data_IF_826049504965
#
_entry.id   IF_826049504965
#
_cell.length_a   1.000
_cell.length_b   1.000
_cell.length_c   1.000
_cell.angle_alpha   90.00
_cell.angle_beta   90.00
_cell.angle_gamma   90.00
#
_symmetry.space_group_name_H-M   'P 1'
#
loop_
_entity.id
_entity.type
_entity.pdbx_description
1 polymer ?
#
# COMPACT_ATOMS: atom_id res chain seq x y z
N UNK A 1 -3.93 6.28 16.11
CA UNK A 1 -3.58 5.18 17.10
C UNK A 1 -2.31 5.40 18.00
N UNK A 2 -2.54 4.92 19.40
CA UNK A 2 -1.00 5.61 20.26
C UNK A 2 -1.28 6.59 20.75
N UNK A 3 0.15 7.62 21.53
CA UNK A 3 0.34 8.71 21.64
C UNK A 3 1.23 9.30 21.02
N UNK A 4 0.75 10.73 20.42
CA UNK A 4 1.00 11.48 19.29
C UNK A 4 2.57 12.31 19.79
N UNK A 5 3.18 12.34 21.07
CA UNK A 5 3.95 11.97 21.54
C UNK A 5 5.21 11.14 21.55
N UNK A 6 5.02 10.05 20.70
CA UNK A 6 5.72 8.77 20.65
C UNK A 6 6.27 8.89 18.52
N UNK A 7 7.74 8.28 18.49
CA UNK A 7 7.65 8.01 17.54
C UNK A 7 6.92 7.56 16.23
N UNK A 8 6.68 8.32 14.73
CA UNK A 8 5.82 8.58 13.90
C UNK A 8 5.28 7.22 12.90
N UNK A 9 4.86 6.53 13.04
CA UNK A 9 5.23 5.34 11.91
C UNK A 9 3.67 5.81 10.62
N UNK A 10 4.03 5.77 9.98
CA UNK A 10 2.48 5.73 8.22
C UNK A 10 2.60 4.68 7.58
N UNK A 11 1.41 4.15 7.83
CA UNK A 11 0.47 2.86 6.98
C UNK A 11 -0.01 3.61 5.68
N UNK A 12 0.65 3.13 4.49
CA UNK A 12 0.00 3.19 3.16
C UNK A 12 -0.69 2.05 2.51
N UNK A 13 -1.59 2.13 1.99
CA UNK A 13 -2.19 1.09 1.47
C UNK A 13 -2.12 0.87 0.02
N UNK A 14 -2.31 -0.09 -0.27
CA UNK A 14 -2.32 -0.46 -2.02
C UNK A 14 -3.57 -0.03 -3.09
N UNK A 15 -3.88 0.26 -3.95
CA UNK A 15 -4.21 0.57 -4.92
C UNK A 15 -5.56 -0.54 -4.68
N UNK A 16 -6.92 0.81 -4.61
CA UNK A 16 -8.30 0.14 -4.27
C UNK A 16 -8.31 -0.30 -3.02
N UNK A 17 -7.11 0.33 -1.95
CA UNK A 17 -7.71 0.06 -0.43
C UNK A 17 -7.99 0.73 0.26
N UNK A 18 -8.28 0.95 1.32
CA UNK A 18 -8.49 2.06 2.42
C UNK A 18 -7.32 1.99 3.71
N UNK A 19 -7.26 2.96 4.54
CA UNK A 19 -6.59 3.09 5.49
C UNK A 19 -6.81 1.65 6.16
N UNK A 20 -7.89 0.73 5.76
CA UNK A 20 -8.99 0.56 7.34
C UNK A 20 -7.86 -1.04 6.98
N UNK A 21 -7.41 -0.86 6.09
CA UNK A 21 -6.58 -2.10 5.50
C UNK A 21 -5.44 -2.92 6.89
N UNK A 22 -5.63 -1.87 7.84
CA UNK A 22 -4.02 -1.67 8.57
C UNK A 22 -4.61 -1.72 9.99
N UNK A 23 -5.98 -2.08 10.05
CA UNK A 23 -6.60 -1.68 11.58
C UNK A 23 -5.86 -2.21 12.69
N UNK A 24 -5.84 -3.99 12.02
CA UNK A 24 -5.30 -4.72 13.51
C UNK A 24 -3.69 -4.11 13.62
N UNK A 25 -3.16 -4.50 12.38
CA UNK A 25 -1.33 -4.19 12.57
C UNK A 25 -1.69 -2.93 13.18
N UNK A 26 -1.82 -1.83 13.35
CA UNK A 26 -2.02 -0.49 13.77
C UNK A 26 -2.49 -0.55 15.12
N UNK A 27 -3.29 -1.39 15.60
CA UNK A 27 -3.32 -1.29 17.13
C UNK A 27 -2.61 -2.36 17.74
N UNK A 28 -1.87 -3.15 17.29
CA UNK A 28 -0.72 -3.42 17.98
C UNK A 28 0.58 -3.19 18.08
N UNK A 29 0.80 -1.96 17.12
CA UNK A 29 2.29 -1.28 16.59
C UNK A 29 2.15 -0.60 17.76
N UNK A 30 0.56 0.18 18.16
CA UNK A 30 0.40 1.53 18.73
C UNK A 30 0.74 0.69 20.65
N UNK A 31 0.54 -0.02 20.59
CA UNK A 31 0.90 -1.03 21.99
C UNK A 31 2.58 -1.03 22.34
N UNK A 32 3.28 -1.10 20.98
CA UNK A 32 5.11 -1.26 20.98
C UNK A 32 5.25 0.23 21.75
N UNK A 33 4.54 1.08 21.73
CA UNK A 33 4.87 2.54 21.86
C UNK A 33 4.99 3.62 20.75
N UNK A 34 4.63 3.38 19.83
CA UNK A 34 4.51 3.96 18.30
C UNK A 34 3.29 4.74 18.00
N UNK A 35 3.25 6.02 17.14
CA UNK A 35 2.09 6.90 16.63
C UNK A 35 1.90 6.47 15.31
N UNK A 36 0.72 5.48 15.34
CA UNK A 36 0.55 5.26 13.77
C UNK A 36 -0.64 6.15 13.92
N UNK A 37 0.25 6.07 12.00
CA UNK A 37 -1.16 6.95 11.19
C UNK A 37 -1.48 6.38 10.25
N UNK A 38 -2.56 5.67 9.95
CA UNK A 38 -2.92 5.33 8.62
C UNK A 38 -3.36 6.10 7.69
N UNK A 39 -3.29 6.40 6.66
CA UNK A 39 -3.79 7.27 5.57
C UNK A 39 -4.42 6.77 4.54
N UNK A 40 -5.77 7.44 3.90
CA UNK A 40 -6.32 6.72 3.27
C UNK A 40 -5.46 8.28 1.65
N UNK A 41 -4.77 7.12 1.16
CA UNK A 41 -4.00 8.05 0.24
C UNK A 41 -5.27 8.82 -0.82
N UNK A 42 -4.62 9.75 -1.50
CA UNK A 42 -5.67 10.66 -2.47
C UNK A 42 -6.45 9.59 -3.31
N UNK A 43 -7.71 10.06 -3.96
CA UNK A 43 -8.30 9.53 -4.47
C UNK A 43 -9.13 8.46 -3.56
N UNK A 44 -8.76 7.62 -2.72
CA UNK A 44 -9.35 6.56 -2.11
C UNK A 44 -10.23 6.65 -0.60
N UNK A 45 -10.95 6.17 0.14
CA UNK A 45 -11.35 6.43 1.46
C UNK A 45 -11.75 7.51 1.29
N UNK A 46 -12.18 8.41 2.60
CA UNK A 46 -12.60 9.58 2.68
C UNK A 46 -11.86 10.66 2.16
N UNK A 47 -10.16 10.72 1.64
CA UNK A 47 -9.66 11.75 1.29
C UNK A 47 -10.07 11.93 -0.46
N UNK A 48 -10.02 13.54 0.30
CA UNK A 48 -10.22 14.09 -1.43
C UNK A 48 -10.20 13.31 -2.65
N UNK A 49 -10.65 13.35 -3.89
CA UNK A 49 -10.80 12.87 -5.22
C UNK A 49 -9.98 14.35 -5.63
N UNK A 50 -8.99 14.08 -6.41
CA UNK A 50 -7.86 15.40 -7.10
C UNK A 50 -8.80 16.05 -8.27
N UNK A 51 -9.01 16.57 -8.39
CA UNK A 51 -9.97 17.32 -9.37
C UNK A 51 -9.16 17.35 -10.88
N UNK A 52 -7.82 17.58 -10.87
CA UNK A 52 -7.19 17.02 -12.56
C UNK A 52 -6.99 16.35 -12.47
N UNK A 53 -7.34 14.87 -11.81
CA UNK A 53 -6.76 13.35 -12.13
C UNK A 53 -5.74 13.13 -11.80
N UNK A 54 -4.23 14.09 -10.52
CA UNK A 54 -2.99 14.01 -10.82
C UNK A 54 -2.92 12.63 -9.56
N UNK A 55 -3.10 11.65 -10.40
CA UNK A 55 -2.69 9.99 -9.81
C UNK A 55 -1.05 9.55 -10.12
N UNK A 56 -0.37 10.46 -10.11
CA UNK A 56 1.04 9.88 -10.69
C UNK A 56 1.81 9.25 -9.54
N UNK A 57 2.72 8.86 -9.89
CA UNK A 57 3.72 8.74 -8.97
C UNK A 57 4.33 9.99 -7.99
N UNK A 58 4.24 11.09 -8.51
CA UNK A 58 4.96 12.29 -8.29
C UNK A 58 3.47 12.97 -7.12
N UNK A 59 2.66 13.28 -7.65
CA UNK A 59 1.24 13.16 -6.80
C UNK A 59 1.31 12.91 -5.47
N UNK A 60 1.35 10.96 -5.61
CA UNK A 60 1.85 10.94 -4.11
C UNK A 60 3.00 11.29 -3.37
N UNK A 61 4.08 11.25 -4.16
CA UNK A 61 5.24 11.40 -3.42
C UNK A 61 4.96 13.12 -2.68
N UNK A 62 4.52 13.49 -3.33
CA UNK A 62 3.93 15.22 -2.67
C UNK A 62 2.95 14.83 -1.61
N UNK A 63 2.31 14.09 -1.74
CA UNK A 63 1.74 13.71 -0.15
C UNK A 63 2.29 13.37 0.78
N UNK A 64 3.08 12.27 0.43
CA UNK A 64 3.87 11.69 1.72
C UNK A 64 4.99 12.45 2.37
N UNK A 65 5.66 13.32 1.24
CA UNK A 65 6.41 14.24 2.15
C UNK A 65 5.71 15.46 2.56
N UNK A 66 4.44 15.99 2.32
CA UNK A 66 4.05 16.55 2.99
C UNK A 66 3.28 16.33 4.76
N UNK A 67 3.15 14.96 4.40
CA UNK A 67 2.75 14.53 5.83
C UNK A 67 4.24 14.30 6.42
N UNK A 68 4.83 14.02 5.97
CA UNK A 68 6.44 13.23 7.21
C UNK A 68 7.03 15.30 7.11
N UNK A 69 6.91 15.84 6.85
CA UNK A 69 7.50 17.31 6.65
C UNK A 69 6.23 17.55 8.26
N UNK A 70 5.23 17.66 8.20
CA UNK A 70 4.60 17.96 9.67
C UNK A 70 5.07 17.66 10.65
N UNK A 71 5.76 16.18 10.58
CA UNK A 71 5.81 14.91 11.90
C UNK A 71 7.09 15.97 12.54
N UNK A 72 7.10 15.39 13.93
CA UNK A 72 8.23 16.12 15.05
C UNK A 72 9.52 15.37 14.51
N UNK A 73 8.80 14.39 14.08
CA UNK A 73 10.15 13.45 13.93
C UNK A 73 10.12 12.44 12.41
N UNK A 74 11.27 12.16 11.36
CA UNK A 74 11.00 11.48 10.20
C UNK A 74 10.54 10.34 11.03
N UNK A 75 8.91 9.77 9.74
CA UNK A 75 8.39 8.44 10.24
C UNK A 75 9.26 7.38 9.83
N UNK A 76 8.53 6.10 10.38
CA UNK A 76 8.85 4.63 9.76
C UNK A 76 7.54 4.52 8.61
N UNK A 77 7.82 4.34 7.59
CA UNK A 77 6.67 3.81 6.09
C UNK A 77 6.53 2.78 6.45
N UNK A 78 4.90 2.44 6.04
CA UNK A 78 5.00 0.88 5.73
C UNK A 78 3.94 1.10 4.88
N UNK A 79 4.41 0.37 3.36
CA UNK A 79 3.45 0.73 2.10
C UNK A 79 3.57 -0.46 1.58
N UNK A 80 2.06 -0.33 0.97
CA UNK A 80 1.83 -1.79 0.33
C UNK A 80 1.62 -1.67 -1.37
N UNK A 81 2.13 -2.42 -2.32
CA UNK A 81 2.10 -2.13 -4.13
C UNK A 81 2.01 -0.55 -3.93
N UNK A 82 1.64 0.27 -4.27
CA UNK A 82 1.20 1.67 -4.72
C UNK A 82 1.61 2.09 -3.26
N UNK A 83 1.73 2.11 -2.01
CA UNK A 83 2.06 2.85 -1.08
C UNK A 83 3.42 3.02 -0.67
N UNK A 84 4.18 1.38 -1.06
CA UNK A 84 5.13 1.25 -0.96
C UNK A 84 5.95 2.00 -2.09
N UNK A 85 5.34 1.98 -3.43
CA UNK A 85 6.40 2.89 -4.80
C UNK A 85 6.32 4.29 -3.96
N UNK A 86 5.15 4.88 -3.47
CA UNK A 86 5.25 5.85 -2.97
C UNK A 86 6.67 6.39 -1.96
N UNK A 87 6.38 5.28 -1.04
CA UNK A 87 7.45 5.24 -0.13
C UNK A 87 8.76 5.43 -0.50
N UNK A 88 8.65 4.39 -1.74
CA UNK A 88 10.32 4.26 -2.28
C UNK A 88 10.88 5.23 -3.16
N UNK A 89 9.50 5.57 -3.75
CA UNK A 89 10.16 6.94 -4.39
C UNK A 89 10.74 8.04 -3.47
N UNK A 90 9.59 8.34 -2.52
CA UNK A 90 9.74 9.71 -1.35
C UNK A 90 11.59 9.21 -0.97
N UNK A 91 11.87 8.71 -0.15
CA UNK A 91 13.06 8.40 -0.07
C UNK A 91 14.28 8.40 -0.37
N UNK A 92 14.31 7.41 -1.62
CA UNK A 92 15.19 7.57 -2.70
C UNK A 92 15.53 8.74 -3.77
N UNK A 93 14.28 9.56 -3.86
CA UNK A 93 14.22 10.67 -3.94
C UNK A 93 14.94 11.90 -3.32
N UNK A 94 14.23 11.67 -1.78
CA UNK A 94 14.92 12.87 -0.57
C UNK A 94 15.20 11.88 0.44
N UNK A 95 16.66 11.35 -0.09
CA UNK A 95 17.20 10.69 1.36
C UNK A 95 17.79 11.54 2.77
N UNK A 96 16.99 10.64 3.77
CA UNK A 96 16.73 11.10 4.79
C UNK A 96 15.75 12.10 5.25
N UNK A 97 14.30 12.09 4.59
CA UNK A 97 12.83 12.43 5.04
C UNK A 97 12.51 11.52 5.88
N UNK A 98 12.32 9.90 5.95
CA UNK A 98 11.79 9.19 6.20
C UNK A 98 13.00 8.37 6.50
N UNK A 99 12.67 7.31 8.35
CA UNK A 99 13.47 6.92 9.18
C UNK A 99 13.55 5.76 8.57
N UNK A 100 12.74 5.05 8.27
CA UNK A 100 13.01 3.15 7.63
C UNK A 100 12.04 3.00 6.50
N UNK A 101 12.03 2.55 5.85
CA UNK A 101 10.40 1.55 4.81
C UNK A 101 10.68 0.57 5.56
N UNK A 102 9.33 -0.30 5.11
CA UNK A 102 8.88 -1.42 4.85
C UNK A 102 7.79 -1.52 4.10
N UNK A 103 8.54 -2.22 2.90
CA UNK A 103 7.85 -2.81 1.37
C UNK A 103 7.25 -3.68 1.73
N UNK A 104 5.70 -3.89 1.33
CA UNK A 104 4.86 -4.79 1.59
C UNK A 104 4.60 -5.17 0.15
N UNK A 105 5.00 -6.70 -0.48
CA UNK A 105 4.56 -7.30 -1.61
C UNK A 105 4.54 -6.14 -2.87
N UNK A 106 6.11 -5.38 -2.56
CA UNK A 106 6.46 -4.56 -3.98
C UNK A 106 7.91 -4.31 -4.02
N UNK A 107 8.46 -4.07 -5.11
CA UNK A 107 9.59 -4.49 -5.83
C UNK A 107 9.53 -2.87 -7.33
N UNK A 108 10.82 -2.83 -7.50
CA UNK A 108 10.72 -1.51 -8.81
C UNK A 108 10.57 -2.24 -9.74
N UNK A 109 10.50 -3.14 -10.20
CA UNK A 109 9.68 -4.22 -11.34
C UNK A 109 8.93 -4.74 -10.85
N UNK A 110 7.65 -4.81 -11.46
CA UNK A 110 6.66 -5.88 -11.42
C UNK A 110 5.55 -6.62 -12.15
N UNK A 111 5.23 -7.63 -11.96
CA UNK A 111 4.95 -8.21 -12.94
C UNK A 111 3.08 -7.68 -14.04
N UNK A 112 3.42 -7.66 -15.19
CA UNK A 112 2.55 -6.99 -15.69
C UNK A 112 1.13 -7.82 -15.75
N UNK A 113 1.13 -9.25 -15.43
CA UNK A 113 0.04 -9.93 -15.38
C UNK A 113 -0.62 -9.72 -14.18
N UNK A 114 -0.02 -9.31 -13.32
CA UNK A 114 -0.71 -9.56 -12.15
C UNK A 114 -1.37 -7.87 -11.49
N UNK A 115 -0.44 -6.88 -11.88
CA UNK A 115 -1.08 -4.96 -12.46
C UNK A 115 -2.06 -5.27 -13.12
N UNK A 116 -2.08 -6.21 -14.22
CA UNK A 116 -3.58 -6.52 -15.85
C UNK A 116 -4.79 -7.07 -14.39
N UNK A 117 -4.81 -7.56 -13.87
CA UNK A 117 -5.49 -8.17 -12.87
C UNK A 117 -6.27 -7.29 -11.71
N UNK A 118 -5.59 -6.71 -11.09
CA UNK A 118 -5.80 -5.54 -10.26
C UNK A 118 -6.29 -4.34 -11.62
N UNK A 119 -6.33 -3.99 -12.49
CA UNK A 119 -7.24 -3.04 -13.10
C UNK A 119 -7.94 -3.37 -13.67
N UNK A 120 -8.27 -4.49 -14.30
CA UNK A 120 -9.85 -5.60 -14.65
C UNK A 120 -10.16 -5.34 -13.37
N UNK A 121 -9.94 -5.66 -11.79
CA UNK A 121 -11.08 -5.27 -10.87
C UNK A 121 -11.52 -4.32 -10.47
N UNK A 122 -10.41 -3.10 -10.49
CA UNK A 122 -11.06 -2.11 -10.33
C UNK A 122 -11.92 -0.98 -11.03
N UNK A 123 -11.65 -1.52 -12.37
CA UNK A 123 -12.33 -0.96 -13.76
C UNK A 123 -13.86 -1.83 -13.99
N UNK A 124 -13.82 -2.99 -13.16
CA UNK A 124 -14.86 -3.67 -13.22
C UNK A 124 -16.38 -3.14 -12.68
N UNK A 125 -17.66 -2.92 -12.92
CA UNK A 125 -18.73 -2.57 -12.77
C UNK A 125 -18.53 -1.25 -12.56
N UNK A 126 -18.69 -0.28 -13.75
CA UNK A 126 -18.27 1.01 -13.46
C UNK A 126 -19.76 1.97 -12.87
N UNK A 127 -20.61 0.90 -13.53
CA UNK A 127 -22.13 0.96 -12.82
C UNK A 127 -22.46 0.81 -11.36
N UNK A 128 -21.52 0.29 -10.41
CA UNK A 128 -21.92 0.52 -9.13
C UNK A 128 -22.33 -1.17 -9.19
N UNK A 129 -23.23 -1.63 -8.13
CA UNK A 129 -23.72 -2.50 -6.93
C UNK A 129 -25.04 -2.35 -6.45
N UNK A 130 -26.07 -3.10 -6.81
CA UNK A 130 -27.42 -2.88 -6.19
C UNK A 130 -27.77 -3.18 -4.47
N UNK A 131 -26.13 -3.95 -4.11
CA UNK A 131 -26.00 -4.40 -3.06
C UNK A 131 -24.86 -4.81 -2.46
N UNK A 132 -24.87 -4.84 -0.70
CA UNK A 132 -23.43 -5.51 -0.42
C UNK A 132 -23.15 -6.25 -0.55
N UNK A 133 -23.87 -7.26 -1.10
CA UNK A 133 -23.93 -8.59 -1.07
C UNK A 133 -23.04 -8.63 -2.33
N UNK A 134 -23.30 -7.89 -2.96
CA UNK A 134 -22.61 -8.00 -4.77
C UNK A 134 -21.35 -7.62 -4.65
N UNK A 135 -21.31 -6.67 -3.79
CA UNK A 135 -19.40 -6.14 -3.50
C UNK A 135 -19.17 -7.21 -3.14
N UNK A 136 -19.34 -7.95 -2.11
CA UNK A 136 -18.94 -8.76 -1.34
C UNK A 136 -18.05 -9.82 -2.36
N UNK A 137 -19.52 -10.38 -2.81
CA UNK A 137 -19.12 -11.47 -3.76
C UNK A 137 -17.78 -11.04 -4.80
N UNK A 138 -17.99 -10.02 -5.61
CA UNK A 138 -17.02 -9.31 -6.59
C UNK A 138 -15.50 -8.95 -6.02
N UNK A 139 -15.36 -8.52 -4.26
CA UNK A 139 -14.20 -8.59 -3.40
C UNK A 139 -13.49 -10.22 -3.28
N UNK A 140 -14.60 -11.22 -3.36
CA UNK A 140 -14.24 -12.98 -3.08
C UNK A 140 -13.54 -13.11 -4.43
N UNK A 141 -14.50 -12.79 -5.40
CA UNK A 141 -13.99 -13.61 -6.90
C UNK A 141 -12.67 -12.91 -7.18
N UNK A 142 -12.32 -11.79 -6.90
CA UNK A 142 -10.78 -11.03 -6.84
C UNK A 142 -9.82 -11.99 -6.12
N UNK A 143 -10.29 -12.03 -5.29
CA UNK A 143 -9.16 -12.43 -3.93
C UNK A 143 -9.12 -14.31 -4.17
N UNK A 144 -9.89 -14.59 -4.45
CA UNK A 144 -10.37 -15.82 -4.82
C UNK A 144 -10.76 -16.60 -3.03
N UNK A 145 -10.96 -15.58 -2.42
CA UNK A 145 -11.25 -15.74 -0.84
C UNK A 145 -13.02 -16.45 -0.60
N UNK A 146 -13.41 -17.50 0.42
CA UNK A 146 -14.91 -17.40 0.27
C UNK A 146 -15.46 -16.21 1.15
N UNK A 147 -16.62 -15.56 0.24
CA UNK A 147 -17.45 -14.47 0.78
C UNK A 147 -18.07 -14.34 2.04
N UNK A 148 -17.27 -13.08 2.35
CA UNK A 148 -17.57 -12.72 3.81
C UNK A 148 -18.84 -12.37 4.24
N UNK A 149 -19.57 -12.65 5.17
CA UNK A 149 -20.50 -12.24 5.88
C UNK A 149 -20.73 -10.68 6.36
N UNK A 150 -19.62 -10.30 6.98
CA UNK A 150 -19.04 -9.28 7.49
C UNK A 150 -19.12 -7.86 6.87
N UNK A 151 -21.09 -7.55 6.31
CA UNK A 151 -20.83 -6.25 5.54
C UNK A 151 -20.58 -4.98 5.71
N UNK A 152 -20.31 -5.15 7.29
CA UNK A 152 -19.88 -3.52 7.97
C UNK A 152 -18.62 -3.37 7.65
N UNK A 153 -17.54 -4.33 7.14
CA UNK A 153 -16.20 -4.67 6.70
C UNK A 153 -16.32 -4.35 5.03
N UNK A 154 -17.16 -4.38 4.54
CA UNK A 154 -17.43 -4.52 3.33
C UNK A 154 -17.63 -2.62 2.50
N UNK A 155 -18.64 -1.80 3.36
CA UNK A 155 -18.58 -0.83 3.45
C UNK A 155 -18.07 0.33 3.33
N UNK A 156 -17.12 0.08 4.09
CA UNK A 156 -15.44 0.71 3.94
C UNK A 156 -14.90 0.97 2.44
N UNK A 157 -15.24 -0.17 1.68
CA UNK A 157 -14.77 -0.10 0.24
C UNK A 157 -15.73 0.48 -0.50
N UNK A 158 -16.68 1.33 -0.64
CA UNK A 158 -17.86 1.22 -0.87
C UNK A 158 -18.73 2.89 -0.77
N UNK A 159 -18.99 3.82 -1.62
CA UNK A 159 -19.81 4.99 -1.62
C UNK A 159 -21.37 4.66 -2.08
N UNK A 160 -22.30 5.36 -1.38
CA UNK A 160 -23.09 5.64 -2.44
C UNK A 160 -23.43 6.95 -3.00
N UNK A 161 -23.96 6.61 -4.76
CA UNK A 161 -24.08 7.39 -5.65
C UNK A 161 -25.47 7.91 -5.34
N UNK A 162 -25.64 9.06 -6.18
CA UNK A 162 -26.97 10.04 -6.05
C UNK A 162 -28.12 9.00 -6.50
N UNK A 163 -27.75 7.71 -6.93
CA UNK A 163 -28.56 6.96 -7.53
C UNK A 163 -29.11 5.68 -6.14
N UNK A 164 -28.32 5.43 -5.12
CA UNK A 164 -28.49 5.04 -4.48
C UNK A 164 -27.74 3.81 -4.36
N UNK A 165 -27.10 3.54 -5.48
CA UNK A 165 -26.15 2.04 -5.92
C UNK A 165 -24.98 2.61 -4.88
N UNK A 166 -24.13 1.50 -4.94
CA UNK A 166 -22.91 1.17 -4.23
C UNK A 166 -21.37 1.44 -5.57
N UNK A 167 -21.01 2.50 -5.19
CA UNK A 167 -19.79 2.16 -6.16
C UNK A 167 -18.47 1.78 -5.33
N UNK A 168 -17.61 1.54 -5.95
CA UNK A 168 -16.03 2.24 -4.97
C UNK A 168 -15.79 2.98 -4.76
N UNK A 169 -14.88 3.18 -3.51
CA UNK A 169 -14.62 4.58 -2.96
C UNK A 169 -13.30 5.24 -3.60
N UNK A 170 -12.70 4.55 -4.92
CA UNK A 170 -11.39 5.53 -5.67
C UNK A 170 -12.25 6.30 -6.72
N UNK A 171 -11.41 7.21 -7.04
CA UNK A 171 -11.60 8.02 -8.32
C UNK A 171 -11.06 7.10 -9.50
N UNK A 172 -12.46 6.86 -10.41
CA UNK A 172 -11.92 6.23 -11.86
C UNK A 172 -11.08 6.53 -12.39
N UNK A 173 -10.51 7.97 -11.98
CA UNK A 173 -9.64 8.66 -13.25
C UNK A 173 -8.13 7.85 -12.78
N UNK A 174 -8.43 7.53 -11.76
CA UNK A 174 -6.89 6.90 -11.28
C UNK A 174 -6.05 5.94 -12.27
N UNK A 175 -7.16 5.04 -12.59
CA UNK A 175 -6.50 3.93 -13.69
C UNK A 175 -5.50 4.23 -14.91
N UNK A 176 -6.46 5.71 -15.26
CA UNK A 176 -5.54 6.26 -16.59
C UNK A 176 -4.58 6.78 -16.31
N UNK A 177 -4.23 7.04 -15.09
CA UNK A 177 -3.23 8.08 -14.34
C UNK A 177 -2.16 6.86 -14.34
N UNK A 178 -2.41 5.40 -13.56
CA UNK A 178 -1.44 4.42 -13.79
C UNK A 178 -0.78 4.31 -14.65
N UNK A 179 -2.16 4.08 -15.99
CA UNK A 179 -1.81 3.66 -17.59
C UNK A 179 -0.74 4.46 -18.65
N UNK A 180 -0.66 5.79 -17.74
CA UNK A 180 -0.39 6.39 -18.53
C UNK A 180 1.12 6.95 -18.23
N UNK A 181 1.71 6.38 -16.76
CA UNK A 181 3.34 6.87 -16.46
C UNK A 181 3.78 5.48 -17.02
N UNK A 182 2.92 4.76 -17.13
CA UNK A 182 4.19 3.11 -18.19
C UNK A 182 4.52 2.81 -16.82
N UNK A 183 4.58 0.90 -17.13
CA UNK A 183 5.59 0.00 -15.77
C UNK A 183 6.67 0.29 -16.52
N UNK A 184 7.69 0.19 -17.65
CA UNK A 184 9.40 0.27 -17.80
C UNK A 184 9.63 2.01 -16.87
N UNK A 185 9.00 2.89 -17.70
CA UNK A 185 9.46 4.38 -17.23
C UNK A 185 9.63 3.92 -15.24
N UNK A 186 8.47 4.04 -15.06
CA UNK A 186 8.27 3.65 -13.20
C UNK A 186 9.26 2.47 -13.02
N UNK A 187 9.67 1.71 -13.36
CA UNK A 187 10.62 0.60 -12.94
C UNK A 187 12.24 0.94 -12.67
N UNK A 188 12.42 1.52 -13.71
CA UNK A 188 13.87 2.66 -14.12
C UNK A 188 13.91 3.42 -13.02
N UNK A 189 12.87 4.41 -13.01
CA UNK A 189 12.77 5.36 -11.98
C UNK A 189 12.97 4.56 -10.15
N UNK A 190 12.23 3.83 -9.76
CA UNK A 190 12.48 3.02 -9.19
C UNK A 190 13.22 2.68 -8.42
N UNK A 191 14.34 2.03 -9.78
CA UNK A 191 15.77 0.91 -9.58
C UNK A 191 16.73 2.04 -9.34
N UNK A 192 16.73 3.07 -9.78
CA UNK A 192 17.22 4.59 -8.99
C UNK A 192 16.87 5.04 -7.84
N UNK A 193 16.25 5.27 -7.60
CA UNK A 193 15.49 5.34 -5.69
C UNK A 193 15.80 4.39 -5.29
N UNK A 194 15.78 3.16 -5.38
CA UNK A 194 16.20 1.79 -4.83
C UNK A 194 17.79 1.90 -4.42
N UNK A 195 18.62 2.42 -5.73
CA UNK A 195 20.12 2.71 -5.02
C UNK A 195 20.36 3.59 -4.61
N UNK A 196 19.62 4.64 -4.42
CA UNK A 196 20.09 6.14 -3.43
C UNK A 196 19.77 5.40 -1.96
N UNK A 197 18.71 4.26 -1.49
CA UNK A 197 18.31 4.20 -0.08
C UNK A 197 19.62 4.02 0.45
N UNK A 198 19.56 4.86 1.86
CA UNK A 198 20.45 4.60 3.08
C UNK A 198 19.74 3.72 4.23
N UNK A 199 18.24 4.79 4.21
CA UNK A 199 17.39 4.27 5.24
C UNK A 199 16.89 2.67 5.71
N UNK A 200 17.31 2.22 7.00
CA UNK A 200 16.91 0.77 7.16
C UNK A 200 15.51 0.19 5.98
N UNK A 201 15.92 -0.97 5.53
CA UNK A 201 14.80 -1.34 4.61
C UNK A 201 14.12 -2.30 4.92
N UNK A 202 13.20 -2.84 4.96
CA UNK A 202 12.57 -4.64 5.49
C UNK A 202 11.64 -4.51 3.47
N UNK A 203 11.92 -5.54 3.20
CA UNK A 203 10.81 -6.14 2.07
C UNK A 203 10.22 -7.12 2.80
N UNK A 204 8.75 -7.49 2.75
CA UNK A 204 7.81 -8.45 2.74
C UNK A 204 7.33 -8.89 1.36
N UNK A 205 7.46 -10.03 1.30
CA UNK A 205 6.96 -10.65 0.07
C UNK A 205 5.74 -11.24 0.62
N UNK A 206 4.65 -11.88 -0.25
CA UNK A 206 3.75 -13.03 -0.31
C UNK A 206 4.47 -14.19 -1.18
N UNK A 207 4.44 -15.10 -0.12
CA UNK A 207 5.05 -16.35 -1.62
C UNK A 207 4.48 -16.24 -2.85
N UNK A 208 3.13 -16.45 -3.28
CA UNK A 208 2.29 -16.60 -3.64
C UNK A 208 2.27 -15.12 -4.70
N UNK A 209 2.95 -14.10 -4.45
CA UNK A 209 2.39 -12.79 -5.26
C UNK A 209 2.79 -13.11 -6.35
N UNK A 210 1.70 -12.91 -7.30
CA UNK A 210 1.67 -12.67 -8.92
C UNK A 210 1.75 -11.50 -9.56
N UNK A 211 2.76 -10.68 -8.24
CA UNK A 211 2.95 -9.07 -8.67
C UNK A 211 4.55 -8.85 -8.16
N UNK A 212 4.98 -9.48 -7.23
CA UNK A 212 6.60 -9.54 -6.77
C UNK A 212 7.05 -11.19 -7.16
N UNK A 213 8.07 -11.21 -7.99
CA UNK A 213 8.58 -12.25 -8.75
C UNK A 213 9.87 -12.54 -7.61
N UNK A 214 10.26 -13.66 -7.39
CA UNK A 214 11.84 -13.98 -6.98
C UNK A 214 12.78 -13.10 -7.57
N UNK A 215 12.71 -12.98 -8.72
CA UNK A 215 13.97 -12.17 -9.79
C UNK A 215 13.56 -10.69 -9.68
N UNK A 216 12.76 -9.98 -9.44
CA UNK A 216 11.57 -8.72 -8.51
C UNK A 216 13.27 -8.54 -7.28
N UNK A 217 12.88 -9.61 -6.30
CA UNK A 217 13.33 -9.18 -4.86
C UNK A 217 14.79 -9.36 -5.06
N UNK A 218 15.16 -10.47 -6.16
CA UNK A 218 16.69 -11.01 -6.02
C UNK A 218 17.34 -9.29 -7.09
N UNK A 219 16.93 -8.88 -7.90
CA UNK A 219 17.24 -7.70 -8.47
C UNK A 219 17.17 -6.41 -7.23
N UNK A 220 16.36 -6.80 -6.62
CA UNK A 220 16.02 -5.08 -5.29
C UNK A 220 16.99 -5.52 -4.19
N UNK A 221 17.11 -6.78 -3.79
CA UNK A 221 18.61 -6.84 -2.54
C UNK A 221 20.04 -6.78 -3.33
N UNK A 222 19.76 -6.63 -4.55
CA UNK A 222 21.36 -6.27 -4.84
C UNK A 222 21.07 -5.09 -5.19
N UNK A 223 20.12 -4.14 -5.41
CA UNK A 223 20.28 -2.67 -5.20
C UNK A 223 20.79 -2.02 -4.09
N UNK A 224 19.80 -2.74 -3.37
CA UNK A 224 19.72 -2.62 -1.53
C UNK A 224 20.20 -3.40 -0.64
N UNK A 225 21.38 -3.78 -0.78
CA UNK A 225 22.24 -4.33 -0.13
C UNK A 225 22.08 -4.77 1.23
N UNK A 226 21.84 -3.99 2.51
CA UNK A 226 21.49 -3.92 3.54
C UNK A 226 19.96 -4.07 3.69
N UNK A 227 18.78 -4.08 2.98
CA UNK A 227 17.66 -4.47 3.35
C UNK A 227 17.27 -5.74 3.43
N UNK A 228 16.69 -6.38 4.36
CA UNK A 228 15.95 -7.38 5.13
C UNK A 228 14.89 -7.59 4.27
N UNK A 229 14.64 -9.01 4.49
CA UNK A 229 14.23 -9.89 3.42
C UNK A 229 13.59 -10.72 4.06
N UNK A 230 11.54 -10.71 4.45
CA UNK A 230 10.70 -11.64 4.65
C UNK A 230 9.78 -12.64 3.69
N UNK A 231 9.79 -13.69 3.61
CA UNK A 231 8.80 -14.17 2.58
C UNK A 231 7.79 -14.53 3.35
N UNK A 232 6.64 -14.33 2.96
CA UNK A 232 5.16 -15.39 3.71
C UNK A 232 5.06 -16.10 3.14
N UNK A 233 5.07 -16.97 4.03
CA UNK A 233 4.31 -18.47 3.40
C UNK A 233 2.77 -18.07 3.49
N UNK A 234 2.15 -18.84 2.13
CA UNK A 234 0.65 -18.62 2.01
C UNK A 234 0.26 -17.65 1.77
N UNK A 235 1.13 -16.51 1.97
CA UNK A 235 0.51 -15.21 1.17
C UNK A 235 0.21 -14.98 0.25
N UNK A 236 -0.44 -14.67 -0.38
CA UNK A 236 -0.46 -13.36 -1.75
C UNK A 236 -0.04 -12.03 -1.68
N UNK A 237 -0.90 -11.91 -2.83
CA UNK A 237 -0.53 -10.26 -3.11
C UNK A 237 -0.91 -9.17 -2.06
N UNK A 238 -1.81 -9.63 -0.83
CA UNK A 238 -2.64 -9.24 0.26
C UNK A 238 -1.98 -9.89 1.66
N UNK A 239 -0.57 -9.74 1.68
CA UNK A 239 0.28 -10.42 2.94
C UNK A 239 -0.60 -9.88 3.59
N UNK A 240 -0.97 -8.71 4.26
CA UNK A 240 -1.57 -7.86 5.42
C UNK A 240 -2.73 -8.42 5.91
N UNK A 241 -3.57 -9.20 4.71
CA UNK A 241 -4.73 -9.70 4.88
C UNK A 241 -4.70 -10.83 5.40
N UNK A 242 -4.04 -11.61 4.53
CA UNK A 242 -3.75 -13.10 4.09
C UNK A 242 -2.96 -13.99 5.91
N UNK A 243 -1.99 -12.90 6.23
CA UNK A 243 -1.36 -13.81 7.20
C UNK A 243 -0.95 -12.56 8.48
N UNK A 244 -2.14 -11.66 8.68
CA UNK A 244 -1.76 -10.65 9.24
C UNK A 244 -1.04 -10.51 10.76
N UNK A 245 -0.96 -11.95 11.34
CA UNK A 245 -0.23 -12.28 12.71
C UNK A 245 1.35 -12.17 12.35
N UNK A 246 1.59 -13.01 11.23
CA UNK A 246 3.19 -12.77 10.92
C UNK A 246 3.58 -11.91 10.40
N UNK A 247 2.71 -11.26 9.29
CA UNK A 247 3.37 -9.80 8.98
C UNK A 247 3.16 -8.95 10.33
N UNK A 248 2.65 -8.43 11.33
CA UNK A 248 2.39 -7.67 12.29
C UNK A 248 3.71 -8.26 12.99
N UNK A 249 3.92 -9.41 13.41
CA UNK A 249 5.10 -9.60 14.18
C UNK A 249 6.47 -9.35 13.64
N UNK A 250 6.17 -9.42 11.97
CA UNK A 250 8.04 -9.06 11.38
C UNK A 250 7.89 -7.29 11.17
N UNK A 251 6.44 -6.56 11.31
CA UNK A 251 6.54 -5.16 11.26
C UNK A 251 7.44 -4.68 12.84
N UNK A 252 6.62 -5.19 13.89
CA UNK A 252 6.84 -5.33 14.97
C UNK A 252 8.59 -5.57 15.44
N UNK A 253 8.76 -6.58 14.98
CA UNK A 253 10.38 -6.89 15.17
C UNK A 253 11.09 -6.49 14.42
N UNK A 254 11.12 -5.88 13.17
CA UNK A 254 11.59 -5.12 12.73
C UNK A 254 11.98 -3.73 13.09
N UNK A 255 10.67 -2.93 13.42
CA UNK A 255 10.93 -1.75 13.83
C UNK A 255 11.16 -1.40 15.12
N UNK A 256 11.56 -2.68 16.21
CA UNK A 256 12.19 -3.08 17.45
C UNK A 256 13.40 -2.43 17.65
N UNK A 257 14.39 -3.10 16.04
CA UNK A 257 15.47 -2.66 16.29
C UNK A 257 16.23 -1.38 15.59
N UNK A 258 15.15 -0.75 15.32
CA UNK A 258 15.42 0.90 14.86
C UNK A 258 15.92 1.29 15.99
N UNK A 259 17.01 2.11 15.84
CA UNK A 259 17.77 2.90 16.96
C UNK A 259 17.53 4.51 16.89
#
# INVERSE_FOLDING_TARGET
>A
YGDPAHPPIVFLHGGGQTRHSWGDTARKVATEGWHVINVDSRGHGESDWCPDGDYTTDGFVRDLTAIAEQLKQAPVVVGASKGGITALATEGENPGLLRSLILVDVTPKVEAKGVSRILDFMTAKPEGFDTLEEVAESVASYTGRKRTTNLEGIRKNVRQNESGRYVWHWDPKMVNSALGEGLDKRAIRLMEAARNLTAPTLLVRGEKSDIVSAQGVQEFREAVSHAEFIDVKEASHMVAGDQNTVFSDAVIDFINRLD
#
